data_IF_474668254151
#
_entry.id   IF_474668254151
#
_cell.length_a   1.000
_cell.length_b   1.000
_cell.length_c   1.000
_cell.angle_alpha   90.00
_cell.angle_beta   90.00
_cell.angle_gamma   90.00
#
_symmetry.space_group_name_H-M   'P 1'
#
loop_
_entity.id
_entity.type
_entity.pdbx_description
1 polymer ?
#
# COMPACT_ATOMS: atom_id res chain seq x y z
N UNK A 1 12.41 -17.42 3.35
CA UNK A 1 10.89 -17.46 2.32
C UNK A 1 11.29 -16.51 1.19
N UNK A 2 11.26 -17.68 0.43
CA UNK A 2 10.98 -17.20 -1.59
C UNK A 2 9.74 -16.11 -1.59
N UNK A 3 10.20 -15.14 -1.83
CA UNK A 3 9.23 -14.04 -2.48
C UNK A 3 8.50 -14.80 -3.58
N UNK A 4 7.35 -14.79 -3.84
CA UNK A 4 6.24 -15.54 -4.66
C UNK A 4 5.46 -14.71 -5.64
N UNK A 5 5.27 -13.55 -5.08
CA UNK A 5 4.77 -12.47 -5.77
C UNK A 5 3.22 -12.54 -5.62
N UNK A 6 2.67 -13.16 -4.36
CA UNK A 6 1.71 -13.21 -3.68
C UNK A 6 1.28 -12.22 -3.17
N UNK A 7 -0.45 -11.27 -3.53
CA UNK A 7 -0.99 -10.36 -3.10
C UNK A 7 -2.28 -10.58 -3.08
N UNK A 8 -2.03 -10.67 -1.62
CA UNK A 8 -4.19 -10.12 -1.46
C UNK A 8 -4.64 -9.74 -0.67
N UNK A 9 -5.71 -9.16 -1.07
CA UNK A 9 -6.85 -7.81 -0.83
C UNK A 9 -8.32 -8.14 -0.44
N UNK A 10 -8.85 -7.71 1.05
CA UNK A 10 -9.73 -7.70 1.01
C UNK A 10 -10.75 -6.74 1.40
N UNK A 11 -11.63 -6.01 0.72
CA UNK A 11 -12.25 -4.63 0.95
C UNK A 11 -12.80 -4.36 2.44
N UNK A 12 -12.64 -3.34 2.76
CA UNK A 12 -12.77 -3.06 4.43
C UNK A 12 -14.01 -1.85 4.57
N UNK A 13 -14.70 -1.62 5.46
CA UNK A 13 -15.66 -0.42 5.91
C UNK A 13 -15.12 0.40 7.03
N UNK A 14 -15.59 1.46 6.97
CA UNK A 14 -15.47 2.40 8.40
C UNK A 14 -16.80 2.17 8.79
N UNK A 15 -16.84 1.83 9.84
CA UNK A 15 -17.96 2.54 10.65
C UNK A 15 -18.15 4.02 11.75
N UNK A 16 -19.50 4.13 11.92
CA UNK A 16 -19.68 5.73 12.53
C UNK A 16 -18.89 6.20 13.49
N UNK A 17 -17.87 5.60 14.12
CA UNK A 17 -16.91 5.36 15.34
C UNK A 17 -15.82 5.64 14.49
N UNK A 18 -15.65 5.63 13.30
CA UNK A 18 -14.41 5.28 12.62
C UNK A 18 -13.51 4.14 13.13
N UNK A 19 -14.18 3.08 13.16
CA UNK A 19 -13.77 1.84 13.46
C UNK A 19 -13.55 0.89 12.11
N UNK A 20 -12.50 0.22 11.28
CA UNK A 20 -12.34 -0.33 10.43
C UNK A 20 -12.47 -1.59 10.41
N UNK A 21 -13.30 -2.79 9.49
CA UNK A 21 -13.13 -3.75 9.48
C UNK A 21 -13.67 -4.53 8.45
N UNK A 22 -13.05 -6.03 7.76
CA UNK A 22 -13.07 -6.81 6.91
C UNK A 22 -14.66 -6.59 6.61
N UNK A 23 -15.02 -6.77 5.21
CA UNK A 23 -16.43 -6.64 4.64
C UNK A 23 -16.45 -7.96 3.42
N UNK A 24 -15.47 -8.66 3.05
CA UNK A 24 -15.77 -9.03 2.30
C UNK A 24 -13.71 -9.96 2.50
N UNK A 25 -14.01 -11.10 1.23
CA UNK A 25 -13.00 -12.05 0.87
C UNK A 25 -11.98 -11.98 0.50
N UNK A 26 -10.85 -12.27 0.68
CA UNK A 26 -9.60 -11.93 0.37
C UNK A 26 -9.61 -12.67 -0.94
N UNK A 27 -8.67 -11.61 -1.79
CA UNK A 27 -8.65 -11.98 -3.47
C UNK A 27 -7.39 -11.94 -3.57
N UNK A 28 -6.87 -13.05 -4.56
CA UNK A 28 -5.67 -12.57 -4.93
C UNK A 28 -5.66 -11.67 -5.96
N UNK A 29 -4.94 -10.76 -6.10
CA UNK A 29 -4.44 -10.14 -7.25
C UNK A 29 -3.64 -10.19 -8.46
N UNK A 30 -3.25 -10.01 -9.27
CA UNK A 30 -2.23 -9.91 -10.34
C UNK A 30 -0.99 -10.02 -9.82
N UNK A 31 0.34 -10.89 -10.05
CA UNK A 31 1.21 -10.61 -9.77
C UNK A 31 2.15 -9.51 -10.16
N UNK A 32 2.51 -8.78 -9.21
CA UNK A 32 2.90 -7.11 -9.78
C UNK A 32 4.57 -7.78 -10.22
N UNK A 33 4.52 -6.74 -11.77
CA UNK A 33 6.44 -7.12 -12.03
C UNK A 33 7.31 -6.45 -10.66
N UNK A 34 6.99 -5.22 -10.44
CA UNK A 34 8.31 -4.79 -9.06
C UNK A 34 7.20 -4.85 -8.05
N UNK A 35 7.77 -4.39 -6.85
CA UNK A 35 7.44 -4.21 -5.45
C UNK A 35 8.62 -3.46 -4.96
N UNK A 36 8.23 -2.06 -4.64
CA UNK A 36 9.00 -1.41 -3.42
C UNK A 36 8.47 -1.30 -1.63
N UNK A 37 8.88 -1.73 -1.15
CA UNK A 37 8.67 -1.48 0.06
C UNK A 37 9.77 -0.08 0.88
N UNK A 38 8.93 0.55 1.19
CA UNK A 38 9.31 1.63 1.99
C UNK A 38 9.03 1.98 3.80
N UNK A 39 9.32 2.76 4.38
CA UNK A 39 8.71 3.52 5.63
C UNK A 39 9.28 4.44 5.99
N UNK A 40 7.90 5.41 6.39
CA UNK A 40 8.55 6.54 6.52
C UNK A 40 7.59 6.89 8.29
N UNK A 41 8.65 7.80 8.69
CA UNK A 41 8.35 8.46 10.16
C UNK A 41 7.31 9.50 10.13
N UNK A 42 6.61 9.63 10.52
CA UNK A 42 5.37 11.12 10.65
C UNK A 42 6.14 11.56 12.12
N UNK A 43 6.61 12.68 11.64
CA UNK A 43 6.99 13.43 12.95
C UNK A 43 5.86 14.71 13.34
N UNK A 44 5.93 15.41 14.97
CA UNK A 44 4.97 16.20 15.32
C UNK A 44 5.55 17.60 14.55
N UNK A 45 5.52 18.56 14.16
CA UNK A 45 6.37 20.09 13.85
C UNK A 45 6.66 20.53 14.66
N UNK A 46 5.71 20.34 15.66
CA UNK A 46 5.23 21.12 17.10
C UNK A 46 6.84 20.86 18.17
N UNK A 47 6.82 19.28 17.59
CA UNK A 47 7.62 18.69 19.26
C UNK A 47 8.94 18.01 18.14
N UNK A 48 9.37 17.87 16.52
CA UNK A 48 10.55 18.01 16.22
C UNK A 48 11.73 19.23 15.91
N UNK A 49 12.71 19.26 16.37
CA UNK A 49 13.68 20.17 15.53
C UNK A 49 15.34 20.26 16.13
N UNK A 50 15.51 21.14 16.61
CA UNK A 50 17.20 20.92 16.47
C UNK A 50 17.59 22.04 17.91
N UNK A 51 18.08 21.78 18.76
CA UNK A 51 18.21 22.73 20.03
C UNK A 51 19.41 23.93 19.46
N UNK A 52 19.26 24.77 19.50
CA UNK A 52 20.09 25.91 19.16
C UNK A 52 21.69 26.13 19.75
N UNK A 53 21.33 25.31 21.14
CA UNK A 53 22.32 25.95 21.82
C UNK A 53 23.41 24.67 22.16
N UNK A 54 22.92 23.62 22.19
CA UNK A 54 23.80 22.48 21.87
C UNK A 54 23.98 21.96 20.78
N UNK A 55 23.16 22.38 19.54
CA UNK A 55 23.04 21.51 18.08
C UNK A 55 22.29 19.98 18.46
N UNK A 56 21.70 19.59 19.54
CA UNK A 56 20.95 18.43 19.30
C UNK A 56 19.97 18.89 18.60
N UNK A 57 19.55 17.20 18.12
CA UNK A 57 18.58 17.42 17.18
C UNK A 57 17.49 16.70 17.99
N UNK A 58 15.61 17.10 18.14
CA UNK A 58 15.16 16.24 18.86
C UNK A 58 13.74 15.65 18.33
N UNK A 59 13.19 14.95 18.16
CA UNK A 59 12.25 14.22 17.10
C UNK A 59 10.89 13.86 18.32
N UNK A 60 9.99 14.27 17.60
CA UNK A 60 8.37 13.90 18.43
C UNK A 60 7.65 13.27 17.05
N UNK A 61 8.26 11.82 17.04
CA UNK A 61 7.54 11.06 15.85
C UNK A 61 6.26 10.44 16.40
N UNK A 62 5.29 10.60 15.82
CA UNK A 62 3.56 10.77 16.06
C UNK A 62 3.90 9.35 15.42
N UNK A 63 4.05 8.45 14.00
CA UNK A 63 3.96 7.05 13.78
C UNK A 63 4.95 7.00 12.52
N UNK A 64 4.60 5.85 12.55
CA UNK A 64 5.72 4.97 11.51
C UNK A 64 5.12 4.62 10.07
N UNK A 65 4.52 5.05 9.33
CA UNK A 65 3.66 3.92 8.10
C UNK A 65 4.75 3.75 6.65
N UNK A 66 4.53 2.51 6.59
CA UNK A 66 5.07 1.71 5.78
C UNK A 66 3.88 2.21 4.52
N UNK A 67 4.94 2.53 3.66
CA UNK A 67 4.73 2.42 1.89
C UNK A 67 5.01 1.25 1.15
N UNK A 68 4.08 0.85 0.08
CA UNK A 68 4.47 0.01 -0.91
C UNK A 68 4.11 0.44 -2.33
N UNK A 69 5.21 0.15 -2.85
CA UNK A 69 4.77 0.61 -4.70
C UNK A 69 5.04 -0.20 -5.30
N UNK A 70 4.01 -0.29 -6.59
CA UNK A 70 3.63 -1.80 -7.23
C UNK A 70 3.66 -1.44 -8.81
N UNK A 71 4.04 -1.97 -9.42
CA UNK A 71 4.40 -2.26 -11.03
C UNK A 71 3.53 -3.19 -10.97
N UNK A 72 3.18 -3.16 -12.13
CA UNK A 72 2.47 -4.57 -13.05
C UNK A 72 2.84 -4.48 -14.21
N UNK A 73 3.34 -5.96 -15.49
CA UNK A 73 2.78 -6.00 -16.53
C UNK A 73 2.07 -5.98 -17.55
N UNK A 74 1.60 -5.86 -18.56
CA UNK A 74 0.72 -5.91 -19.48
C UNK A 74 -0.57 -6.91 -18.68
N UNK A 75 -1.42 -6.17 -18.60
CA UNK A 75 -2.66 -7.23 -17.83
C UNK A 75 -3.65 -6.84 -18.97
N UNK A 76 -4.89 -7.56 -19.16
CA UNK A 76 -6.01 -7.65 -19.84
C UNK A 76 -6.91 -6.89 -19.17
N UNK A 77 -7.87 -6.20 -19.83
CA UNK A 77 -8.74 -5.52 -19.98
C UNK A 77 -9.60 -6.49 -18.24
N UNK A 78 -10.21 -7.62 -18.27
CA UNK A 78 -10.45 -7.54 -17.06
C UNK A 78 -9.89 -8.21 -16.08
N UNK A 79 -8.72 -8.19 -15.94
CA UNK A 79 -7.42 -8.40 -15.24
C UNK A 79 -7.62 -6.65 -14.47
N UNK A 80 -7.04 -5.99 -15.39
CA UNK A 80 -6.78 -4.50 -15.12
C UNK A 80 -7.86 -4.12 -14.09
N UNK A 81 -9.40 -5.00 -14.37
CA UNK A 81 -10.61 -3.75 -13.97
C UNK A 81 -10.75 -4.72 -12.70
N UNK A 82 -10.16 -5.82 -12.44
CA UNK A 82 -10.35 -6.37 -11.07
C UNK A 82 -9.60 -5.97 -10.41
N UNK A 83 -7.99 -5.54 -10.55
CA UNK A 83 -7.01 -5.25 -10.02
C UNK A 83 -7.78 -4.09 -9.22
N UNK A 84 -8.04 -2.48 -10.14
CA UNK A 84 -8.17 -1.34 -9.72
C UNK A 84 -9.53 -1.98 -8.84
N UNK A 85 -10.81 -2.51 -9.03
CA UNK A 85 -11.97 -2.43 -8.13
C UNK A 85 -11.25 -2.59 -7.13
N UNK A 86 -10.17 -3.87 -6.86
CA UNK A 86 -10.11 -4.22 -5.21
C UNK A 86 -9.10 -3.09 -4.50
N UNK A 87 -8.59 -2.07 -4.97
CA UNK A 87 -8.17 -0.73 -4.64
C UNK A 87 -9.17 0.52 -5.09
N UNK A 88 -10.50 -0.17 -5.00
CA UNK A 88 -11.32 0.61 -5.25
C UNK A 88 -11.89 1.27 -3.19
N UNK A 89 -11.90 0.36 -2.39
CA UNK A 89 -12.43 1.15 -1.14
C UNK A 89 -11.56 1.74 -0.30
N UNK A 90 -12.25 2.65 0.47
CA UNK A 90 -11.38 3.83 1.47
C UNK A 90 -9.89 3.13 2.06
N UNK A 91 -10.37 1.91 2.56
CA UNK A 91 -9.38 1.41 3.45
C UNK A 91 -9.59 -0.41 3.12
N UNK A 92 -8.08 -0.71 2.52
CA UNK A 92 -8.13 -2.41 1.99
C UNK A 92 -7.33 -3.08 3.40
N UNK A 93 -7.64 -4.33 3.36
CA UNK A 93 -6.67 -5.25 4.47
C UNK A 93 -5.83 -5.94 3.33
N UNK A 94 -4.11 -5.69 3.81
CA UNK A 94 -3.79 -6.18 2.80
C UNK A 94 -2.62 -7.36 2.92
N UNK A 95 -2.49 -8.26 2.81
CA UNK A 95 -1.53 -9.52 3.25
C UNK A 95 -0.04 -9.63 2.17
N UNK A 96 0.91 -8.96 2.32
CA UNK A 96 2.13 -8.87 1.36
C UNK A 96 3.44 -9.60 2.55
N UNK A 97 4.31 -9.41 1.83
CA UNK A 97 5.75 -9.50 1.88
C UNK A 97 6.41 -8.74 2.78
N UNK A 98 7.02 -8.45 3.72
CA UNK A 98 6.98 -7.10 4.26
C UNK A 98 8.77 -7.17 4.45
N UNK A 99 9.49 -6.57 4.52
CA UNK A 99 10.97 -6.30 4.69
C UNK A 99 11.61 -6.50 5.34
N UNK A 100 10.38 -5.81 6.71
CA UNK A 100 11.44 -5.40 8.10
C UNK A 100 10.64 -6.91 8.95
N UNK A 101 9.81 -7.59 8.54
CA UNK A 101 9.30 -9.19 9.49
C UNK A 101 10.03 -10.09 8.78
N UNK A 102 10.50 -9.89 7.50
CA UNK A 102 11.03 -10.64 6.62
C UNK A 102 10.02 -12.21 6.46
N UNK A 103 8.88 -12.06 6.73
CA UNK A 103 7.80 -12.64 6.30
C UNK A 103 6.03 -12.03 5.40
N UNK A 104 5.12 -12.68 5.21
CA UNK A 104 4.00 -12.24 5.21
C UNK A 104 3.54 -11.83 6.00
N UNK A 105 2.69 -10.55 6.08
CA UNK A 105 1.96 -9.76 7.25
C UNK A 105 0.73 -9.63 6.63
N UNK A 106 -0.30 -9.09 7.68
CA UNK A 106 -1.71 -8.59 7.00
C UNK A 106 -1.47 -7.15 7.76
N UNK A 107 -2.03 -6.11 7.09
CA UNK A 107 -2.16 -4.90 7.14
C UNK A 107 -3.08 -3.92 6.84
N UNK A 108 -3.50 -2.96 7.54
CA UNK A 108 -4.94 -2.18 6.53
C UNK A 108 -3.82 -0.79 6.13
N UNK A 109 -4.45 -0.94 4.81
CA UNK A 109 -3.97 0.33 3.75
C UNK A 109 -4.88 1.31 3.09
N UNK A 110 -4.59 2.36 2.57
CA UNK A 110 -5.49 2.75 1.74
C UNK A 110 -4.49 3.19 0.65
N UNK A 111 -5.36 2.92 -0.49
CA UNK A 111 -4.87 3.72 -1.74
C UNK A 111 -4.12 4.66 -2.28
N UNK A 112 -3.43 4.84 -2.86
CA UNK A 112 -2.70 6.11 -3.48
C UNK A 112 -2.85 6.33 -4.59
N UNK A 113 -2.37 7.57 -5.48
CA UNK A 113 -2.29 7.77 -6.75
C UNK A 113 -2.07 6.22 -7.79
N UNK A 114 -3.27 6.04 -8.24
CA UNK A 114 -2.99 4.86 -9.49
C UNK A 114 -3.14 5.25 -10.64
N UNK A 115 -2.46 4.15 -11.60
CA UNK A 115 -2.53 5.05 -13.53
C UNK A 115 -2.23 3.43 -14.44
N UNK A 116 -2.98 3.82 -15.14
CA UNK A 116 -2.68 2.69 -16.13
C UNK A 116 -2.92 3.33 -17.64
N UNK A 117 -1.75 2.92 -18.56
CA UNK A 117 -2.16 3.31 -20.06
C UNK A 117 -2.55 2.35 -20.71
N UNK A 118 -3.69 2.64 -21.78
CA UNK A 118 -4.31 2.41 -22.77
C UNK A 118 -3.57 2.06 -23.97
N UNK A 119 -2.95 0.29 -24.08
CA UNK A 119 -2.03 -0.23 -24.99
C UNK A 119 -2.84 -0.84 -26.42
N UNK A 120 -2.13 -1.72 -27.00
CA UNK A 120 -2.83 -2.23 -28.35
C UNK A 120 -3.20 -3.52 -27.74
N UNK A 121 -4.22 -4.35 -28.66
CA UNK A 121 -4.89 -5.82 -28.35
C UNK A 121 -5.44 -6.11 -27.16
N UNK A 122 -6.17 -4.67 -26.91
CA UNK A 122 -7.00 -4.63 -25.41
C UNK A 122 -6.08 -5.12 -24.33
N UNK A 123 -5.13 -4.14 -24.20
CA UNK A 123 -4.18 -4.50 -22.84
C UNK A 123 -3.89 -2.89 -22.52
N UNK A 124 -3.40 -2.95 -20.54
CA UNK A 124 -3.67 -2.38 -20.11
C UNK A 124 -2.01 -2.28 -20.41
N UNK A 125 -1.03 -1.11 -20.06
CA UNK A 125 0.59 -1.17 -19.47
C UNK A 125 0.75 -0.31 -18.84
N UNK A 126 2.01 0.01 -18.37
CA UNK A 126 2.26 0.89 -17.38
C UNK A 126 1.66 1.31 -15.51
N UNK A 127 0.75 0.08 -15.60
CA UNK A 127 -0.05 -0.11 -14.44
C UNK A 127 0.77 0.03 -13.21
N UNK A 128 0.48 0.96 -12.64
CA UNK A 128 0.89 1.23 -11.33
C UNK A 128 0.34 1.94 -10.02
N UNK A 129 0.45 1.35 -8.59
CA UNK A 129 -0.32 1.95 -7.68
C UNK A 129 0.68 1.98 -6.60
N UNK A 130 0.58 2.92 -5.39
CA UNK A 130 1.20 2.82 -4.20
C UNK A 130 -0.10 2.82 -3.18
N UNK A 131 0.47 1.89 -2.27
CA UNK A 131 -0.27 1.86 -0.87
C UNK A 131 -0.09 2.61 0.36
N UNK A 132 -0.87 2.81 1.25
CA UNK A 132 -0.41 3.46 2.32
C UNK A 132 -0.83 2.89 3.82
N UNK A 133 -0.21 2.60 4.55
CA UNK A 133 -0.67 2.31 5.49
C UNK A 133 -1.60 3.30 6.31
N UNK A 134 -2.23 2.77 6.86
CA UNK A 134 -3.19 3.38 8.13
C UNK A 134 -2.44 3.82 9.24
#
# INVERSE_FOLDING_TARGET
MLYKGTLHIAPMSVDDEGKVSIIGDYQKVPTPQTYGWSIEDLDSEEGTGRNNATGEMFRDRVASKRKLSFTWPPLSISETSRLLKALEPEFISVTYLDAREGDYVTKTFYAGPQSANCGHRSRWLGIAANLIEK
#
